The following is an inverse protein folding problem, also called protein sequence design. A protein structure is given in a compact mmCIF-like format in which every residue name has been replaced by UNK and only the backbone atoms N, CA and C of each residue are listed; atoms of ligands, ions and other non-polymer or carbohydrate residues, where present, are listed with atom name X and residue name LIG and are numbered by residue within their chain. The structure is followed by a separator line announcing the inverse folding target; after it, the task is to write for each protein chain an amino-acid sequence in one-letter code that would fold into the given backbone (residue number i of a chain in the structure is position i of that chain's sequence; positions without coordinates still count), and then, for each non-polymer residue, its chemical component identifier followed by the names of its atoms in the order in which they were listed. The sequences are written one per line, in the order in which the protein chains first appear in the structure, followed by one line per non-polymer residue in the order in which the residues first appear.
data_IF_658873644396
#
_entry.id   IF_658873644396
#
_cell.length_a   1.000
_cell.length_b   1.000
_cell.length_c   1.000
_cell.angle_alpha   90.00
_cell.angle_beta   90.00
_cell.angle_gamma   90.00
#
_symmetry.space_group_name_H-M   'P 1'
#
loop_
_entity.id
_entity.type
_entity.pdbx_description
1 polymer ?
#
# COMPACT_ATOMS: atom_id res chain seq x y z
N UNK A 1 -2.41 -14.12 -1.54
CA UNK A 1 -1.32 -13.94 -0.96
C UNK A 1 -0.15 -12.63 -0.71
N UNK A 2 -0.44 -12.20 -2.25
CA UNK A 2 0.57 -11.11 -2.73
C UNK A 2 -0.05 -9.59 -1.13
N UNK A 3 -1.92 -9.58 -0.69
CA UNK A 3 -2.21 -8.56 0.02
C UNK A 3 -1.72 -8.46 1.54
N UNK A 4 -1.71 -10.31 2.28
CA UNK A 4 -1.20 -10.06 3.28
C UNK A 4 0.20 -9.83 3.25
N UNK A 5 1.11 -9.98 2.39
CA UNK A 5 2.60 -9.93 2.47
C UNK A 5 2.90 -8.30 2.47
N UNK A 6 2.31 -7.43 1.61
CA UNK A 6 2.30 -5.44 1.39
C UNK A 6 1.70 -5.30 3.24
N UNK A 7 0.65 -5.80 3.77
CA UNK A 7 0.25 -5.68 4.97
C UNK A 7 1.24 -5.82 6.01
N UNK A 8 1.87 -6.68 5.89
CA UNK A 8 2.76 -7.33 6.73
C UNK A 8 4.24 -6.59 7.10
N UNK A 9 4.73 -6.17 5.86
CA UNK A 9 5.69 -5.34 5.58
C UNK A 9 5.60 -3.75 5.89
N UNK A 10 3.78 -2.91 5.87
CA UNK A 10 3.88 -1.87 6.54
C UNK A 10 3.84 -1.94 8.00
N UNK A 11 3.47 -3.27 8.81
CA UNK A 11 3.60 -3.32 10.03
C UNK A 11 5.18 -3.52 10.84
N UNK A 12 6.15 -3.92 9.63
CA UNK A 12 7.24 -3.93 9.71
C UNK A 12 7.87 -2.49 9.61
N UNK A 13 7.29 -2.12 8.39
CA UNK A 13 7.89 -0.57 8.32
C UNK A 13 7.43 0.71 9.92
N UNK A 14 6.33 0.73 10.04
CA UNK A 14 5.93 1.22 11.08
C UNK A 14 6.93 0.85 12.43
N UNK A 15 6.88 -0.66 12.60
CA UNK A 15 8.00 -0.90 14.20
C UNK A 15 8.84 -0.67 13.69
N UNK A 16 9.86 -0.63 12.83
CA UNK A 16 11.23 -0.34 12.62
C UNK A 16 11.44 1.63 12.77
N UNK A 17 10.07 2.53 12.12
CA UNK A 17 9.90 4.11 12.61
C UNK A 17 9.93 3.86 13.93
N UNK A 18 9.19 3.32 14.02
CA UNK A 18 8.90 3.71 16.06
C UNK A 18 10.40 3.22 16.79
N UNK A 19 11.24 2.24 15.95
CA UNK A 19 12.91 1.56 16.67
C UNK A 19 13.84 3.29 16.08
N UNK A 20 13.52 3.86 15.23
CA UNK A 20 14.43 4.42 14.51
C UNK A 20 14.42 5.84 14.56
N UNK A 21 15.48 6.65 14.64
CA UNK A 21 15.76 8.07 14.69
C UNK A 21 16.17 8.64 13.71
N UNK A 22 15.66 10.22 13.37
CA UNK A 22 15.91 10.82 11.95
C UNK A 22 15.91 10.62 10.59
N UNK A 23 16.65 10.58 9.44
CA UNK A 23 16.54 9.76 8.28
C UNK A 23 16.53 8.69 7.93
N UNK A 24 16.31 7.45 9.22
CA UNK A 24 15.80 6.18 8.65
C UNK A 24 14.64 6.12 9.21
N UNK A 25 13.98 6.73 10.45
CA UNK A 25 12.58 7.06 10.69
C UNK A 25 12.14 7.22 9.23
N UNK A 26 12.03 8.81 8.94
CA UNK A 26 11.69 9.17 8.02
C UNK A 26 11.33 8.55 6.70
N UNK A 27 12.29 7.80 6.35
CA UNK A 27 12.66 7.03 4.85
C UNK A 27 11.31 5.40 5.33
N UNK A 28 11.46 5.26 6.72
CA UNK A 28 10.34 3.55 7.17
C UNK A 28 8.66 4.64 6.75
N UNK A 29 8.88 5.75 6.94
CA UNK A 29 7.48 6.14 7.41
C UNK A 29 6.41 6.52 5.71
N UNK A 30 8.23 7.25 4.90
CA UNK A 30 7.13 7.52 3.97
C UNK A 30 7.31 6.24 2.64
N UNK A 31 8.21 5.19 3.20
CA UNK A 31 7.89 3.91 2.83
C UNK A 31 6.47 2.77 3.18
N UNK A 32 6.51 3.02 4.50
CA UNK A 32 4.81 2.85 4.95
C UNK A 32 3.89 3.59 3.84
N UNK A 33 3.87 5.10 4.23
CA UNK A 33 2.78 5.80 3.63
C UNK A 33 2.63 4.88 2.20
N UNK A 34 3.97 5.00 1.22
CA UNK A 34 3.35 4.75 -0.24
C UNK A 34 3.41 3.08 -0.65
N UNK A 35 3.37 2.15 0.70
CA UNK A 35 2.82 0.90 0.68
C UNK A 35 0.89 0.63 1.03
N UNK A 36 0.98 1.94 1.58
CA UNK A 36 -0.73 2.42 2.06
C UNK A 36 -1.15 2.93 1.09
N UNK A 37 -0.79 3.75 0.15
CA UNK A 37 -1.47 4.02 -1.70
C UNK A 37 -1.58 3.54 -1.94
N UNK A 38 -0.79 2.53 -2.45
CA UNK A 38 -0.54 1.38 -3.29
C UNK A 38 -1.94 0.40 -3.10
N UNK A 39 -1.25 0.19 -2.05
CA UNK A 39 -2.99 -0.95 -1.33
C UNK A 39 -3.81 -0.46 -1.44
N UNK A 40 -4.24 1.06 -1.58
CA UNK A 40 -5.63 1.48 -1.47
C UNK A 40 -5.66 1.87 -3.54
N UNK A 41 -4.97 2.03 -4.10
CA UNK A 41 -5.14 2.50 -5.54
C UNK A 41 -5.61 1.00 -6.11
N UNK A 42 -4.60 0.11 -5.90
CA UNK A 42 -5.28 -1.56 -6.03
C UNK A 42 -6.61 -1.80 -5.73
N UNK A 43 -7.41 -1.32 -4.51
CA UNK A 43 -8.59 -1.59 -3.85
C UNK A 43 -9.28 -0.82 -4.74
N UNK A 44 -9.36 0.66 -5.71
CA UNK A 44 -9.79 1.03 -6.58
C UNK A 44 -11.15 -0.06 -7.55
N UNK A 45 -12.13 -0.15 -7.55
CA UNK A 45 -12.61 -1.21 -8.90
C UNK A 45 -12.29 -0.79 -9.91
N UNK A 46 -12.06 -1.41 -10.93
CA UNK A 46 -11.60 -1.63 -12.15
C UNK A 46 -12.77 -0.99 -12.89
N UNK A 47 -12.88 0.38 -13.80
CA UNK A 47 -14.12 0.37 -14.20
C UNK A 47 -14.64 -0.44 -15.03
N UNK A 48 -15.68 -0.92 -14.32
CA UNK A 48 -16.05 -2.20 -15.47
C UNK A 48 -16.57 -1.31 -16.60
N UNK A 49 -15.90 -1.90 -17.97
CA UNK A 49 -16.22 -1.82 -19.32
C UNK A 49 -17.16 -2.46 -19.75
N UNK A 50 -18.18 -1.65 -19.50
CA UNK A 50 -19.45 -1.63 -19.82
C UNK A 50 -19.74 -2.67 -21.07
N UNK A 51 -20.44 -3.93 -21.33
CA UNK A 51 -20.58 -4.86 -22.52
C UNK A 51 -21.14 -3.70 -22.90
N UNK A 52 -21.12 -3.28 -24.11
CA UNK A 52 -21.97 -2.46 -24.90
C UNK A 52 -22.34 -3.51 -26.17
N UNK A 53 -22.81 -4.69 -25.46
CA UNK A 53 -23.66 -5.52 -26.91
C UNK A 53 -24.66 -5.33 -27.02
N UNK A 54 -25.14 -3.98 -27.79
CA UNK A 54 -26.26 -3.87 -28.34
C UNK A 54 -26.44 -4.57 -29.90
N UNK A 55 -27.42 -5.22 -29.67
CA UNK A 55 -28.03 -6.22 -30.97
C UNK A 55 -27.96 -5.21 -32.07
#
# INVERSE_FOLDING_TARGET
MKKGLMIATIIIQLFVAVLTSGATRSLAELTAFLLIVVLFLERAPRPSSRQTSSL
#
